data_IF_941962087005
#
_entry.id   IF_941962087005
#
_cell.length_a   1.000
_cell.length_b   1.000
_cell.length_c   1.000
_cell.angle_alpha   90.00
_cell.angle_beta   90.00
_cell.angle_gamma   90.00
#
_symmetry.space_group_name_H-M   'P 1'
#
loop_
_entity.id
_entity.type
_entity.pdbx_description
1 polymer ?
#
# COMPACT_ATOMS: atom_id res chain seq x y z
N UNK A 1 -0.81 10.72 22.81
CA UNK A 1 0.37 10.69 21.34
C UNK A 1 -0.81 10.93 19.99
N UNK A 2 -0.26 11.69 19.30
CA UNK A 2 -1.03 11.77 18.08
C UNK A 2 -0.26 10.73 17.36
N UNK A 3 -1.41 10.03 17.00
CA UNK A 3 -0.93 8.34 15.91
C UNK A 3 -2.09 8.11 15.28
N UNK A 4 -1.90 7.50 14.02
CA UNK A 4 -2.69 7.00 12.82
C UNK A 4 -2.45 5.91 12.54
N UNK A 5 -3.07 4.66 12.68
CA UNK A 5 -3.11 3.33 12.20
C UNK A 5 -3.91 2.96 11.01
N UNK A 6 -3.36 2.81 9.93
CA UNK A 6 -3.86 2.07 8.73
C UNK A 6 -3.59 0.84 8.44
N UNK A 7 -4.03 0.56 7.39
CA UNK A 7 -3.96 -1.05 6.36
C UNK A 7 -4.34 -0.89 4.85
N UNK A 8 -3.40 -1.30 4.57
CA UNK A 8 -3.28 -1.55 2.81
C UNK A 8 -3.35 -3.00 2.61
N UNK A 9 -4.09 -2.99 1.52
CA UNK A 9 -4.71 -4.72 1.17
C UNK A 9 -4.17 -4.79 -0.43
N UNK A 10 -3.28 -5.84 -0.50
CA UNK A 10 -3.82 -6.77 -2.15
C UNK A 10 -3.41 -8.11 -2.24
N UNK A 11 -4.40 -8.44 -2.51
CA UNK A 11 -4.33 -10.29 -2.65
C UNK A 11 -4.48 -10.42 -0.80
N UNK A 12 -3.81 -11.55 -0.84
CA UNK A 12 -3.42 -11.97 0.57
C UNK A 12 -2.36 -10.99 1.56
N UNK A 13 -1.56 -10.37 0.53
CA UNK A 13 -0.88 -9.53 1.61
C UNK A 13 -1.69 -8.66 2.10
N UNK A 14 -1.28 -7.96 3.91
CA UNK A 14 -1.55 -6.97 4.10
C UNK A 14 -0.69 -6.70 5.06
N UNK A 15 -0.61 -4.87 4.80
CA UNK A 15 0.17 -4.21 5.54
C UNK A 15 -0.56 -2.99 6.57
N UNK A 16 -0.37 -2.89 7.58
CA UNK A 16 -0.12 -2.19 8.85
C UNK A 16 0.92 -0.99 8.87
N UNK A 17 0.47 0.39 8.72
CA UNK A 17 0.98 1.19 8.69
C UNK A 17 0.75 2.32 9.85
N UNK A 18 2.24 2.78 11.16
CA UNK A 18 1.31 3.53 11.65
C UNK A 18 2.26 4.89 11.43
N UNK A 19 1.72 5.55 11.60
CA UNK A 19 2.19 7.36 11.18
C UNK A 19 1.96 8.16 12.42
N UNK A 20 2.99 8.65 12.26
CA UNK A 20 3.41 9.50 13.77
C UNK A 20 4.29 10.85 13.69
N UNK A 21 3.56 11.98 14.45
CA UNK A 21 4.42 13.29 13.95
C UNK A 21 5.39 13.45 14.99
N UNK A 22 6.72 13.71 13.91
CA UNK A 22 8.45 13.59 14.46
C UNK A 22 9.01 15.45 14.68
N UNK A 23 9.74 15.86 15.13
CA UNK A 23 10.47 16.40 14.66
C UNK A 23 11.34 16.48 14.07
N UNK A 24 11.75 15.00 13.03
CA UNK A 24 12.75 15.15 12.50
C UNK A 24 12.39 14.91 10.89
N UNK A 25 13.32 14.64 10.20
CA UNK A 25 13.21 14.84 8.68
C UNK A 25 12.52 13.41 8.85
N UNK A 26 11.52 13.51 7.48
CA UNK A 26 10.78 11.81 7.22
C UNK A 26 11.36 10.92 7.75
N UNK A 27 11.03 10.09 8.02
CA UNK A 27 11.33 8.31 8.13
C UNK A 27 10.20 7.43 7.58
N UNK A 28 10.89 6.52 6.59
CA UNK A 28 10.11 5.63 6.57
C UNK A 28 10.95 4.16 6.56
N UNK A 29 9.84 3.24 7.57
CA UNK A 29 10.81 2.05 7.43
C UNK A 29 9.72 0.88 6.93
N UNK A 30 10.03 -0.37 6.58
CA UNK A 30 9.29 -1.42 6.00
C UNK A 30 9.68 -2.30 6.96
N UNK A 31 9.03 -3.06 7.45
CA UNK A 31 9.74 -4.26 8.46
C UNK A 31 10.66 -3.96 9.44
N UNK A 32 10.59 -2.84 9.54
CA UNK A 32 12.17 -2.28 10.19
C UNK A 32 13.29 -1.65 9.98
N UNK A 33 13.00 -2.15 8.52
CA UNK A 33 13.92 -1.40 7.59
C UNK A 33 14.00 0.02 7.40
N UNK A 34 15.06 0.35 6.89
CA UNK A 34 14.87 1.94 6.31
C UNK A 34 15.05 1.47 4.83
N UNK A 35 13.65 2.67 3.82
CA UNK A 35 13.49 2.24 2.48
C UNK A 35 14.78 2.29 1.81
N UNK A 36 15.70 2.92 1.94
CA UNK A 36 16.81 2.85 1.00
C UNK A 36 17.56 1.51 1.43
N UNK A 37 17.88 1.04 2.25
CA UNK A 37 18.68 -0.38 2.66
C UNK A 37 17.52 -1.91 2.16
N UNK A 38 16.15 -1.74 1.45
CA UNK A 38 15.44 -2.52 0.91
C UNK A 38 16.23 -2.96 -0.38
N UNK A 39 16.33 -4.21 -0.29
CA UNK A 39 17.19 -4.97 -1.34
C UNK A 39 16.06 -5.00 -2.60
N UNK A 40 14.43 -5.21 -2.35
CA UNK A 40 14.14 -4.89 -3.62
C UNK A 40 13.72 -3.56 -4.44
N UNK A 41 14.47 -3.79 -5.61
CA UNK A 41 14.22 -2.43 -5.80
C UNK A 41 12.99 -1.67 -6.95
N UNK A 42 12.42 -2.59 -6.85
CA UNK A 42 11.12 -2.90 -7.52
C UNK A 42 9.81 -1.94 -6.38
N UNK A 43 10.01 -2.79 -5.09
CA UNK A 43 9.72 -1.86 -3.82
C UNK A 43 10.17 -0.59 -3.40
N UNK A 44 11.11 0.01 -3.53
CA UNK A 44 11.89 1.16 -3.61
C UNK A 44 11.13 2.04 -4.83
N UNK A 45 11.26 1.51 -5.85
CA UNK A 45 11.07 2.78 -6.96
C UNK A 45 9.32 2.78 -6.81
N UNK A 46 8.36 2.23 -6.74
CA UNK A 46 6.97 1.98 -6.63
C UNK A 46 7.12 3.06 -5.19
N UNK A 47 7.42 2.97 -3.96
CA UNK A 47 7.17 3.51 -2.77
C UNK A 47 8.03 5.10 -2.97
N UNK A 48 9.12 5.62 -4.08
CA UNK A 48 9.23 6.52 -3.83
C UNK A 48 8.69 7.15 -5.48
N UNK A 49 7.82 6.56 -5.92
CA UNK A 49 6.59 7.03 -6.82
C UNK A 49 5.41 8.04 -5.97
N UNK A 50 5.39 6.71 -5.18
CA UNK A 50 4.23 7.50 -4.05
C UNK A 50 4.98 8.97 -3.36
N UNK A 51 5.76 8.84 -2.89
CA UNK A 51 6.50 9.78 -2.27
C UNK A 51 6.26 11.10 -3.20
N UNK A 52 6.93 10.93 -4.38
CA UNK A 52 7.04 12.15 -5.63
C UNK A 52 5.48 12.59 -5.34
N UNK A 53 4.61 11.63 -5.86
CA UNK A 53 3.24 12.30 -5.47
C UNK A 53 2.67 12.56 -4.42
N UNK A 54 2.88 12.43 -3.08
CA UNK A 54 2.33 13.34 -2.32
C UNK A 54 3.01 14.39 -2.21
N UNK A 55 4.18 14.70 -2.54
CA UNK A 55 5.40 15.87 -2.48
C UNK A 55 6.11 15.39 -1.12
N UNK A 56 7.33 15.71 -1.33
CA UNK A 56 7.97 15.92 0.33
C UNK A 56 7.65 17.13 0.87
N UNK A 57 7.29 18.34 0.55
CA UNK A 57 6.62 18.96 1.59
C UNK A 57 5.68 18.40 2.37
N UNK A 58 4.23 17.17 2.00
CA UNK A 58 3.86 17.04 2.97
C UNK A 58 3.84 15.90 3.64
N UNK A 59 5.21 15.51 3.55
CA UNK A 59 5.61 14.25 4.23
C UNK A 59 7.21 14.51 5.65
N UNK A 60 7.27 16.00 5.60
CA UNK A 60 8.03 16.58 6.43
C UNK A 60 7.54 16.55 7.54
N UNK A 61 8.11 16.35 8.81
CA UNK A 61 7.57 15.99 10.07
C UNK A 61 7.14 14.59 10.75
N UNK A 62 6.90 13.63 9.29
CA UNK A 62 6.17 12.15 9.74
C UNK A 62 7.55 11.33 9.67
N UNK A 63 6.60 10.31 10.73
CA UNK A 63 7.55 8.91 10.60
C UNK A 63 6.56 8.18 10.21
N UNK A 64 6.48 7.51 9.24
CA UNK A 64 6.08 5.97 9.17
C UNK A 64 6.49 4.81 9.17
N UNK A 65 5.97 4.23 10.26
CA UNK A 65 6.48 2.37 10.39
C UNK A 65 5.63 1.55 10.24
N UNK A 66 5.92 1.06 8.45
CA UNK A 66 4.85 -0.08 8.13
C UNK A 66 5.19 -1.63 8.04
N UNK A 67 4.43 -2.49 8.62
CA UNK A 67 5.05 -4.15 8.73
C UNK A 67 4.24 -4.93 7.92
N UNK A 68 4.82 -5.73 7.11
CA UNK A 68 3.94 -6.54 6.08
C UNK A 68 4.16 -8.02 6.40
N UNK A 69 2.56 -8.63 5.91
CA UNK A 69 2.63 -10.42 6.20
C UNK A 69 1.80 -10.66 4.78
N UNK A 70 1.49 -11.80 4.53
CA UNK A 70 1.15 -12.32 3.71
C UNK A 70 1.42 -12.13 2.51
N UNK A 71 0.47 -13.10 1.31
CA UNK A 71 1.25 -12.76 -0.21
C UNK A 71 2.40 -12.74 -0.71
N UNK A 72 2.66 -12.72 -2.07
CA UNK A 72 3.71 -12.42 -2.63
C UNK A 72 4.79 -11.21 -2.32
N UNK A 73 5.64 -11.14 -3.29
CA UNK A 73 6.65 -9.92 -3.35
C UNK A 73 5.97 -8.83 -3.64
N UNK A 74 5.61 -8.89 -4.99
CA UNK A 74 4.40 -7.76 -5.47
C UNK A 74 3.37 -7.15 -5.35
N UNK A 75 2.60 -8.18 -4.24
CA UNK A 75 1.40 -7.76 -3.69
C UNK A 75 2.17 -6.98 -2.33
N UNK A 76 2.90 -7.76 -1.71
CA UNK A 76 3.29 -6.72 -0.76
C UNK A 76 3.92 -5.33 -0.96
N UNK A 77 4.22 -5.52 -1.76
CA UNK A 77 4.66 -3.74 -2.50
C UNK A 77 3.35 -3.10 -2.67
N UNK A 78 2.26 -3.20 -3.26
CA UNK A 78 1.08 -2.67 -3.58
C UNK A 78 0.64 -2.54 -2.40
N UNK A 79 0.19 -3.44 -1.28
CA UNK A 79 -0.32 -3.54 0.30
C UNK A 79 0.44 -2.17 0.77
N UNK A 80 1.90 -1.90 1.09
CA UNK A 80 2.69 -1.07 1.53
C UNK A 80 2.18 0.26 0.59
N UNK A 81 2.46 0.08 -0.25
CA UNK A 81 1.62 1.40 -1.04
C UNK A 81 0.62 1.97 -0.77
N UNK A 82 -0.41 1.32 -0.86
CA UNK A 82 -1.46 1.68 0.02
C UNK A 82 -1.66 2.15 1.37
N UNK A 83 -0.97 1.06 2.73
CA UNK A 83 -1.13 1.51 3.87
C UNK A 83 -0.24 2.99 3.95
N UNK A 84 0.70 3.00 3.78
CA UNK A 84 1.31 4.90 3.32
C UNK A 84 0.58 5.77 2.92
N UNK A 85 0.04 5.90 1.74
CA UNK A 85 -1.01 6.80 1.22
C UNK A 85 -2.16 6.85 1.76
N UNK A 86 -2.88 5.90 2.41
CA UNK A 86 -3.99 6.33 3.45
C UNK A 86 -3.29 6.30 4.59
N UNK A 87 -2.51 5.71 5.20
CA UNK A 87 -1.94 6.72 6.40
C UNK A 87 -1.56 8.20 6.55
N UNK A 88 -0.56 8.52 5.36
CA UNK A 88 -0.72 9.99 5.04
C UNK A 88 -2.29 10.72 5.28
N UNK A 89 -2.68 10.58 4.32
CA UNK A 89 -4.56 11.04 3.69
C UNK A 89 -4.72 10.84 5.77
N UNK A 90 -5.05 9.84 6.25
CA UNK A 90 -6.04 10.26 8.01
C UNK A 90 -5.13 10.69 8.51
N UNK A 91 -3.94 10.75 8.53
CA UNK A 91 -3.20 11.72 9.07
C UNK A 91 -3.43 12.95 9.01
N UNK A 92 -3.65 13.87 8.24
CA UNK A 92 -3.86 14.80 7.42
C UNK A 92 -5.29 15.42 7.85
N UNK A 93 -6.23 14.52 7.53
CA UNK A 93 -7.62 14.95 7.93
C UNK A 93 -7.63 14.51 9.25
N UNK A 94 -7.29 14.51 10.33
CA UNK A 94 -7.32 13.98 11.59
C UNK A 94 -6.46 15.29 12.70
N UNK A 95 -5.12 15.67 11.72
CA UNK A 95 -4.62 16.87 12.60
C UNK A 95 -3.76 18.08 12.15
N UNK A 96 -3.86 18.10 10.49
CA UNK A 96 -3.61 19.10 10.24
C UNK A 96 -5.05 19.88 9.26
N UNK A 97 -5.06 19.73 8.13
CA UNK A 97 -6.12 20.41 7.19
C UNK A 97 -7.09 19.56 6.75
N UNK A 98 -8.23 20.07 6.15
CA UNK A 98 -8.83 19.38 5.03
C UNK A 98 -8.74 19.50 4.19
N UNK A 99 -8.37 20.72 3.67
CA UNK A 99 -7.87 21.44 1.93
C UNK A 99 -6.66 20.78 1.82
N UNK A 100 -5.58 20.54 2.37
CA UNK A 100 -4.52 20.13 1.93
C UNK A 100 -4.42 17.90 1.95
N UNK A 101 -5.47 17.56 2.87
CA UNK A 101 -5.96 16.22 3.04
C UNK A 101 -6.53 16.00 1.19
N UNK A 102 -7.37 16.98 0.77
CA UNK A 102 -8.75 16.50 -0.02
C UNK A 102 -7.38 16.94 -1.79
N UNK A 103 -6.57 18.20 -1.61
CA UNK A 103 -5.28 18.19 -2.46
C UNK A 103 -4.47 16.76 -2.80
N UNK A 104 -4.29 16.26 -1.81
CA UNK A 104 -3.20 14.59 -1.63
C UNK A 104 -4.06 13.64 -1.78
N UNK A 105 -5.44 13.35 -1.55
CA UNK A 105 -5.89 12.91 -2.22
C UNK A 105 -6.03 12.55 -3.47
N UNK A 106 -7.08 13.70 -3.98
CA UNK A 106 -6.92 14.33 -5.48
C UNK A 106 -6.00 13.86 -6.47
N UNK A 107 -4.45 13.96 -5.89
CA UNK A 107 -3.46 14.09 -6.56
C UNK A 107 -2.95 12.18 -6.84
N UNK A 108 -3.28 11.86 -5.80
CA UNK A 108 -3.48 10.23 -5.49
C UNK A 108 -4.32 9.59 -6.56
N UNK A 109 -5.69 10.00 -6.83
CA UNK A 109 -6.69 9.16 -6.84
C UNK A 109 -6.62 9.49 -8.83
N UNK A 110 -5.65 10.62 -9.13
CA UNK A 110 -5.38 10.82 -10.22
C UNK A 110 -4.44 10.06 -11.08
N UNK A 111 -3.75 9.75 -10.09
CA UNK A 111 -2.52 9.17 -10.96
C UNK A 111 -2.70 7.19 -10.53
N UNK A 112 -3.62 7.40 -9.60
CA UNK A 112 -4.02 5.73 -9.53
C UNK A 112 -5.11 5.45 -8.55
N UNK A 113 -6.48 5.20 -8.78
CA UNK A 113 -7.04 4.79 -7.45
C UNK A 113 -6.83 3.46 -6.60
N UNK A 114 -5.84 2.87 -6.73
CA UNK A 114 -5.90 1.45 -5.93
C UNK A 114 -4.67 2.16 -4.72
N UNK A 115 -4.28 2.55 -4.98
CA UNK A 115 -3.62 4.00 -3.90
C UNK A 115 -4.31 3.89 -2.68
N UNK A 116 -5.58 4.72 -2.52
CA UNK A 116 -6.75 4.96 -1.74
C UNK A 116 -7.37 3.30 -1.37
N UNK A 117 -8.24 2.76 -2.69
CA UNK A 117 -9.22 1.79 -2.73
C UNK A 117 -8.67 0.24 -2.61
N UNK A 118 -8.81 -0.61 -2.00
CA UNK A 118 -8.50 -1.68 -2.23
C UNK A 118 -8.88 -2.54 -3.11
N UNK A 119 -8.12 -3.33 -3.86
CA UNK A 119 -8.48 -4.18 -4.80
C UNK A 119 -9.35 -5.25 -4.43
N UNK A 120 -10.61 -5.69 -4.38
CA UNK A 120 -11.54 -6.55 -3.61
C UNK A 120 -10.95 -8.31 -4.74
N UNK A 121 -10.19 -8.21 -5.76
CA UNK A 121 -9.95 -9.42 -6.58
C UNK A 121 -9.25 -10.47 -5.97
N UNK A 122 -9.77 -11.34 -5.60
CA UNK A 122 -9.32 -13.18 -5.23
C UNK A 122 -9.19 -14.23 -6.33
N UNK A 123 -8.44 -15.33 -5.61
CA UNK A 123 -8.20 -16.32 -6.84
C UNK A 123 -9.42 -16.99 -6.28
N UNK A 124 -10.15 -17.31 -7.65
CA UNK A 124 -11.07 -18.05 -7.56
C UNK A 124 -11.16 -19.92 -7.24
N UNK A 125 -11.91 -20.59 -6.10
CA UNK A 125 -11.61 -21.70 -6.07
C UNK A 125 -11.61 -22.81 -6.94
N UNK A 126 -10.69 -23.41 -6.87
CA UNK A 126 -11.09 -24.71 -7.72
C UNK A 126 -12.26 -25.62 -8.14
N UNK A 127 -12.96 -26.01 -8.92
CA UNK A 127 -13.89 -26.41 -8.99
C UNK A 127 -13.91 -28.02 -9.93
N UNK A 128 -14.66 -28.99 -9.51
CA UNK A 128 -14.38 -30.10 -9.60
C UNK A 128 -14.60 -30.37 -11.63
N UNK A 129 -13.67 -31.58 -11.73
CA UNK A 129 -14.33 -32.08 -13.33
C UNK A 129 -13.04 -31.08 -13.96
N UNK A 130 -12.22 -30.86 -13.40
CA UNK A 130 -10.95 -30.12 -13.92
C UNK A 130 -9.44 -29.81 -13.29
N UNK A 131 -8.52 -29.54 -13.81
CA UNK A 131 -7.30 -28.65 -13.21
C UNK A 131 -7.46 -27.59 -12.53
N UNK A 132 -8.31 -26.71 -12.60
CA UNK A 132 -8.16 -25.23 -12.43
C UNK A 132 -9.50 -24.46 -11.95
N UNK A 133 -10.12 -23.56 -11.40
CA UNK A 133 -11.06 -23.05 -11.49
C UNK A 133 -12.09 -22.84 -12.47
N UNK A 134 -11.55 -22.69 -13.45
CA UNK A 134 -12.35 -22.79 -14.69
C UNK A 134 -12.06 -23.66 -16.18
N UNK A 135 -10.98 -24.17 -15.76
CA UNK A 135 -10.44 -25.18 -16.94
C UNK A 135 -11.30 -26.47 -16.41
N UNK A 136 -11.55 -27.72 -17.95
CA UNK A 136 -12.13 -28.58 -17.64
C UNK A 136 -11.04 -29.72 -18.02
N UNK A 137 -11.11 -30.73 -17.77
CA UNK A 137 -10.73 -31.92 -18.52
C UNK A 137 -11.12 -32.72 -20.11
N UNK A 138 -10.40 -32.45 -20.99
CA UNK A 138 -10.90 -32.52 -22.19
C UNK A 138 -11.42 -34.16 -22.51
N UNK A 139 -12.80 -33.86 -23.28
CA UNK A 139 -13.44 -35.17 -23.43
C UNK A 139 -12.88 -36.00 -24.65
N UNK A 140 -12.79 -37.22 -24.80
CA UNK A 140 -12.44 -37.53 -26.08
C UNK A 140 -13.27 -38.16 -27.40
N UNK A 141 -14.45 -37.55 -26.99
CA UNK A 141 -15.68 -38.09 -27.89
C UNK A 141 -15.57 -39.27 -28.76
N UNK A 142 -14.80 -40.49 -28.42
CA UNK A 142 -14.74 -41.53 -29.23
C UNK A 142 -15.91 -42.57 -28.31
#
# INVERSE_FOLDING_TARGET
>A
MQEVKTIGTKKHAKAHATTVPIQSPFSLTVNHVGLALVQDVFMRNKINELILIIGQENLENLRVNVSVRGGGHVSQVYAVRQAIAKGVVAFYGKFVDEERKQEIQNRLIKFDKFTLVADPRRSEPKKAGGPSARAKYTKSYR
#
